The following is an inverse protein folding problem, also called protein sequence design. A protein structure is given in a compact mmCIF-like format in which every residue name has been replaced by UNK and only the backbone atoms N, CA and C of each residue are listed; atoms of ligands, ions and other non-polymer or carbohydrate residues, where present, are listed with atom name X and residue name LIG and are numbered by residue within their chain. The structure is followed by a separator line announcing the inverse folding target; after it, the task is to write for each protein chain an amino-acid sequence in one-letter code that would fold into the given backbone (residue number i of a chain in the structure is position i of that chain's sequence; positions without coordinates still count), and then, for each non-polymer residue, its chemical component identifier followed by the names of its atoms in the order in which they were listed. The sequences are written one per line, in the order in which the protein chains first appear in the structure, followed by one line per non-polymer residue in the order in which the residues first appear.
data_IF_447716567262
#
_entry.id   IF_447716567262
#
_cell.length_a   1.000
_cell.length_b   1.000
_cell.length_c   1.000
_cell.angle_alpha   90.00
_cell.angle_beta   90.00
_cell.angle_gamma   90.00
#
_symmetry.space_group_name_H-M   'P 1'
#
loop_
_entity.id
_entity.type
_entity.pdbx_description
1 polymer ?
#
# COMPACT_ATOMS: atom_id res chain seq x y z
N UNK A 1 -9.07 31.18 -5.82
CA UNK A 1 -10.10 30.48 -4.66
C UNK A 1 -10.54 31.45 -4.30
N UNK A 2 -9.92 31.72 -3.47
CA UNK A 2 -11.58 33.11 -2.37
C UNK A 2 -12.65 33.68 -3.35
N UNK A 3 -12.13 34.28 -4.32
CA UNK A 3 -12.52 34.69 -5.50
C UNK A 3 -13.88 33.90 -5.46
N UNK A 4 -13.93 33.16 -5.95
CA UNK A 4 -15.04 31.64 -6.22
C UNK A 4 -15.78 31.64 -5.65
N UNK A 5 -15.17 31.15 -3.76
CA UNK A 5 -16.12 30.97 -2.92
C UNK A 5 -17.05 32.57 -2.64
N UNK A 6 -16.33 33.61 -2.89
CA UNK A 6 -17.39 35.01 -2.71
C UNK A 6 -18.30 34.99 -3.66
N UNK A 7 -18.12 34.77 -4.61
CA UNK A 7 -19.31 34.65 -5.66
C UNK A 7 -20.23 34.03 -5.63
N UNK A 8 -20.00 32.69 -5.12
CA UNK A 8 -21.15 31.54 -4.66
C UNK A 8 -21.61 32.41 -3.81
N UNK A 9 -21.07 32.68 -2.21
CA UNK A 9 -22.02 33.30 -1.45
C UNK A 9 -22.76 34.55 -1.71
N UNK A 10 -22.32 35.36 -2.57
CA UNK A 10 -23.40 36.51 -3.30
C UNK A 10 -24.34 35.99 -4.43
N UNK A 11 -24.30 34.42 -4.58
CA UNK A 11 -25.48 34.19 -5.83
C UNK A 11 -24.58 34.64 -7.28
N UNK A 12 -23.86 34.89 -7.27
CA UNK A 12 -22.86 34.94 -8.89
C UNK A 12 -22.51 34.18 -9.93
N UNK A 13 -22.21 33.34 -8.86
CA UNK A 13 -21.38 32.43 -9.63
C UNK A 13 -21.78 30.75 -8.31
N UNK A 14 -22.63 29.96 -8.64
CA UNK A 14 -23.39 29.26 -7.87
C UNK A 14 -22.25 28.40 -7.92
N UNK A 15 -21.53 27.46 -7.11
CA UNK A 15 -20.39 26.34 -6.91
C UNK A 15 -20.90 25.37 -6.73
N UNK A 16 -21.19 24.15 -7.79
CA UNK A 16 -22.05 22.67 -7.82
C UNK A 16 -21.40 22.30 -6.43
N UNK A 17 -22.20 21.67 -5.85
CA UNK A 17 -22.12 20.59 -4.75
C UNK A 17 -20.86 19.78 -4.72
N UNK A 18 -20.15 19.09 -4.42
CA UNK A 18 -19.14 18.11 -4.51
C UNK A 18 -20.19 16.99 -4.39
N UNK A 19 -19.62 15.92 -5.61
CA UNK A 19 -20.46 14.94 -6.14
C UNK A 19 -19.57 13.96 -5.17
N UNK A 20 -20.06 12.71 -4.75
CA UNK A 20 -19.12 11.50 -4.45
C UNK A 20 -18.49 11.04 -5.61
N UNK A 21 -16.68 11.16 -5.33
CA UNK A 21 -16.00 10.46 -6.14
C UNK A 21 -16.57 9.33 -6.66
N UNK A 22 -16.19 9.08 -7.43
CA UNK A 22 -16.70 6.97 -8.08
C UNK A 22 -15.82 6.35 -6.96
N UNK A 23 -16.18 5.34 -6.29
CA UNK A 23 -15.45 4.44 -5.69
C UNK A 23 -15.03 3.48 -6.78
N UNK A 24 -13.47 3.83 -7.12
CA UNK A 24 -12.78 2.90 -8.26
C UNK A 24 -12.81 1.77 -7.37
N UNK A 25 -13.95 0.84 -8.47
CA UNK A 25 -13.04 -0.75 -7.55
C UNK A 25 -11.96 -1.04 -8.67
N UNK A 26 -10.91 -1.30 -8.22
CA UNK A 26 -9.70 -1.31 -8.89
C UNK A 26 -9.50 -2.28 -9.75
N UNK A 27 -8.67 -2.27 -11.33
CA UNK A 27 -8.02 -3.38 -11.55
C UNK A 27 -8.02 -4.47 -10.94
N UNK A 28 -8.15 -5.50 -11.33
CA UNK A 28 -8.16 -7.04 -10.96
C UNK A 28 -6.60 -7.05 -9.70
N UNK A 29 -6.76 -7.55 -9.25
CA UNK A 29 -5.77 -7.89 -8.07
C UNK A 29 -5.16 -9.12 -9.02
N UNK A 30 -3.90 -9.44 -9.24
CA UNK A 30 -3.31 -10.70 -9.53
C UNK A 30 -3.59 -11.67 -9.18
N UNK A 31 -4.18 -12.52 -9.46
CA UNK A 31 -4.31 -13.75 -9.00
C UNK A 31 -3.75 -15.32 -9.33
N UNK A 32 -3.60 -15.59 -8.03
CA UNK A 32 -2.54 -16.86 -7.49
C UNK A 32 -2.48 -18.13 -8.81
N UNK A 33 -3.76 -17.99 -8.80
CA UNK A 33 -3.79 -19.43 -9.94
C UNK A 33 -3.07 -18.51 -11.18
N UNK A 34 -2.16 -17.69 -11.72
CA UNK A 34 -1.60 -17.23 -12.60
C UNK A 34 -0.17 -17.94 -12.38
N UNK A 35 0.25 -17.83 -11.10
CA UNK A 35 1.49 -18.67 -11.04
C UNK A 35 1.63 -20.13 -11.09
N UNK A 36 2.25 -20.41 -11.63
CA UNK A 36 2.75 -21.76 -12.35
C UNK A 36 3.49 -22.91 -11.54
N UNK A 37 3.25 -23.71 -10.59
CA UNK A 37 3.94 -24.65 -9.79
C UNK A 37 4.55 -23.78 -8.15
N UNK A 38 5.31 -24.10 -7.85
CA UNK A 38 5.45 -23.64 -6.23
C UNK A 38 4.37 -23.65 -4.96
N UNK A 39 3.76 -24.93 -5.06
CA UNK A 39 2.44 -25.18 -4.42
C UNK A 39 2.63 -25.20 -2.83
N UNK A 40 3.67 -25.07 -2.78
CA UNK A 40 4.63 -24.68 -1.05
C UNK A 40 4.16 -22.97 -0.69
N UNK A 41 4.79 -22.21 -1.73
CA UNK A 41 4.94 -21.05 -1.51
C UNK A 41 3.59 -20.56 -1.64
N UNK A 42 2.88 -20.72 -2.59
CA UNK A 42 1.17 -20.81 -2.73
C UNK A 42 0.47 -21.16 -1.51
N UNK A 43 0.40 -22.08 -0.48
CA UNK A 43 0.05 -22.44 0.56
C UNK A 43 0.44 -21.13 1.68
N UNK A 44 1.44 -21.46 1.37
CA UNK A 44 1.80 -20.25 2.49
C UNK A 44 1.44 -18.63 2.36
N UNK A 45 1.11 -18.40 1.38
CA UNK A 45 0.46 -16.66 0.96
C UNK A 45 -0.66 -16.92 1.38
N UNK A 46 -1.44 -18.01 0.85
CA UNK A 46 -3.01 -18.21 1.03
C UNK A 46 -3.00 -18.34 3.09
N UNK A 47 -1.95 -18.67 3.66
CA UNK A 47 -2.46 -18.48 5.13
C UNK A 47 -2.05 -17.27 5.55
N UNK A 48 -1.15 -16.88 5.05
CA UNK A 48 -0.43 -15.50 5.63
C UNK A 48 -1.46 -14.46 4.61
N UNK A 49 -1.91 -14.41 3.63
CA UNK A 49 -3.28 -13.39 3.47
C UNK A 49 -4.30 -13.62 4.36
N UNK A 50 -4.72 -15.04 4.86
CA UNK A 50 -6.20 -15.00 5.65
C UNK A 50 -5.91 -14.72 6.95
N UNK A 51 -4.76 -14.85 7.74
CA UNK A 51 -4.30 -13.95 8.67
C UNK A 51 -3.71 -12.80 9.03
N UNK A 52 -3.81 -11.96 7.63
CA UNK A 52 -2.91 -10.95 7.63
C UNK A 52 -1.40 -11.08 8.16
N UNK A 53 -0.78 -12.59 8.61
CA UNK A 53 0.95 -12.58 8.73
C UNK A 53 2.02 -11.94 8.01
N UNK A 54 2.99 -11.49 8.81
CA UNK A 54 4.27 -11.32 8.22
C UNK A 54 4.81 -12.57 7.62
N UNK A 55 4.90 -12.72 6.10
CA UNK A 55 6.00 -13.59 5.57
C UNK A 55 7.84 -13.17 5.62
N UNK A 56 8.47 -13.98 5.47
CA UNK A 56 9.96 -13.75 5.61
C UNK A 56 10.21 -15.30 3.86
N UNK A 57 10.20 -14.68 2.92
CA UNK A 57 10.66 -15.51 1.66
C UNK A 57 12.15 -16.02 1.52
N UNK A 58 12.64 -16.67 1.28
CA UNK A 58 13.94 -17.39 1.50
C UNK A 58 14.36 -18.38 0.13
N UNK A 59 15.31 -18.22 -0.38
CA UNK A 59 15.23 -18.82 -2.02
C UNK A 59 16.35 -18.06 -2.54
N UNK A 60 17.14 -18.87 -3.81
CA UNK A 60 18.07 -18.01 -4.45
C UNK A 60 17.54 -16.96 -5.28
N UNK A 61 18.23 -16.30 -6.05
CA UNK A 61 17.87 -15.58 -6.87
C UNK A 61 17.07 -15.75 -8.16
N UNK A 62 16.24 -15.40 -8.78
CA UNK A 62 15.15 -15.71 -10.16
C UNK A 62 14.63 -16.63 -9.02
N UNK A 63 14.16 -17.02 -8.00
CA UNK A 63 13.01 -17.84 -7.56
C UNK A 63 11.56 -17.35 -7.99
N UNK A 64 11.53 -16.44 -8.19
CA UNK A 64 10.02 -15.55 -7.91
C UNK A 64 9.32 -14.71 -7.09
N UNK A 65 10.18 -14.70 -6.00
CA UNK A 65 9.48 -14.23 -4.62
C UNK A 65 9.17 -12.46 -4.94
N UNK A 66 9.35 -11.75 -6.07
CA UNK A 66 8.67 -10.61 -6.26
C UNK A 66 7.30 -10.63 -6.83
N UNK A 67 7.41 -11.67 -7.34
CA UNK A 67 6.36 -12.43 -8.34
C UNK A 67 5.33 -12.85 -7.42
N UNK A 68 5.15 -13.68 -6.50
CA UNK A 68 4.82 -14.16 -5.38
C UNK A 68 4.20 -13.07 -4.74
N UNK A 69 4.98 -12.01 -4.30
CA UNK A 69 4.55 -10.82 -3.19
C UNK A 69 3.49 -10.17 -3.83
N UNK A 70 4.05 -10.09 -5.08
CA UNK A 70 2.86 -9.17 -5.90
C UNK A 70 1.59 -9.71 -6.62
N UNK A 71 1.22 -10.89 -5.66
CA UNK A 71 -0.11 -11.63 -5.94
C UNK A 71 -1.08 -11.52 -4.79
N UNK A 72 0.24 -11.55 -3.18
CA UNK A 72 -0.48 -11.11 -1.95
C UNK A 72 -1.76 -10.09 -1.87
N UNK A 73 -1.77 -8.85 -2.45
CA UNK A 73 -2.94 -8.12 -2.28
C UNK A 73 -4.39 -8.78 -2.88
N UNK A 74 -4.16 -9.70 -3.80
CA UNK A 74 -5.17 -10.60 -4.19
C UNK A 74 -5.53 -11.31 -3.23
N UNK A 75 -5.55 -11.72 -2.37
CA UNK A 75 -5.62 -12.55 -1.29
C UNK A 75 -5.69 -12.02 -0.46
N UNK A 76 -6.09 -11.26 -0.19
CA UNK A 76 -6.58 -10.15 1.36
C UNK A 76 -7.65 -9.20 1.02
N UNK A 77 -8.46 -9.89 2.17
CA UNK A 77 -9.96 -8.91 2.11
C UNK A 77 -9.65 -7.81 1.61
N UNK A 78 -10.87 -6.98 0.69
CA UNK A 78 -10.62 -5.54 0.86
C UNK A 78 -10.68 -4.58 1.73
N UNK A 79 -10.47 -3.45 1.96
CA UNK A 79 -10.12 -2.44 2.66
C UNK A 79 -11.65 -2.23 3.36
N UNK A 80 -11.82 -2.31 4.72
CA UNK A 80 -13.24 -1.91 4.95
C UNK A 80 -13.76 -0.29 4.76
N UNK A 81 -14.67 0.46 5.05
CA UNK A 81 -14.90 1.51 5.09
C UNK A 81 -13.54 2.81 5.75
N UNK A 82 -13.75 1.92 6.64
CA UNK A 82 -12.76 3.03 7.95
C UNK A 82 -11.29 2.61 7.17
N UNK A 83 -10.74 1.44 6.81
CA UNK A 83 -9.72 1.38 6.21
C UNK A 83 -9.34 1.92 5.26
N UNK A 84 -10.54 2.39 4.32
CA UNK A 84 -10.15 2.67 3.27
C UNK A 84 -10.18 4.37 3.41
N UNK A 85 -10.54 4.96 4.15
CA UNK A 85 -10.38 6.25 4.42
C UNK A 85 -8.99 7.08 5.33
N UNK A 86 -8.40 5.68 6.03
CA UNK A 86 -7.18 6.50 6.35
C UNK A 86 -6.18 5.52 5.07
N UNK A 87 -6.14 4.94 4.83
CA UNK A 87 -5.23 4.56 3.52
C UNK A 87 -5.29 5.86 2.68
N UNK A 88 -6.68 6.57 1.76
CA UNK A 88 -7.03 7.56 1.27
C UNK A 88 -6.43 8.57 1.76
N UNK A 89 -6.37 8.86 3.04
CA UNK A 89 -6.17 10.54 3.47
C UNK A 89 -4.30 10.30 3.43
N UNK A 90 -3.97 9.31 3.59
CA UNK A 90 -2.43 9.13 3.24
C UNK A 90 -2.34 9.24 1.83
N UNK A 91 -2.38 8.55 1.44
CA UNK A 91 -2.42 8.69 -0.29
C UNK A 91 -2.76 10.09 -0.82
N UNK A 92 -3.34 11.02 -0.72
CA UNK A 92 -3.93 12.36 -0.69
C UNK A 92 -2.87 12.71 -0.54
N UNK A 93 -1.92 13.24 0.82
CA UNK A 93 -1.03 13.85 0.98
C UNK A 93 0.22 13.46 0.18
N UNK A 94 0.11 12.22 0.06
CA UNK A 94 1.10 11.64 -1.10
C UNK A 94 0.58 12.53 -2.52
N UNK A 95 -0.30 12.81 -3.21
CA UNK A 95 -0.99 13.11 -4.29
C UNK A 95 -1.18 12.01 -5.21
N UNK A 96 -1.39 11.12 -4.64
CA UNK A 96 -1.34 9.68 -5.35
C UNK A 96 -3.22 9.24 -5.76
N UNK A 97 -3.77 10.37 -5.26
CA UNK A 97 -5.21 9.53 -5.44
C UNK A 97 -5.76 10.81 -6.79
N UNK A 98 -5.92 10.35 -7.90
CA UNK A 98 -6.84 11.12 -9.06
C UNK A 98 -8.29 11.49 -8.84
N UNK A 99 -8.34 13.08 -8.56
CA UNK A 99 -9.61 13.45 -8.54
C UNK A 99 -10.80 12.88 -7.12
N UNK A 100 -9.72 12.80 -6.31
CA UNK A 100 -10.65 12.18 -4.99
C UNK A 100 -11.59 11.15 -4.69
N UNK A 101 -10.77 10.12 -5.27
CA UNK A 101 -11.66 8.79 -5.00
C UNK A 101 -11.06 8.11 -4.03
N UNK A 102 -12.30 7.61 -3.29
CA UNK A 102 -11.52 6.24 -2.34
C UNK A 102 -11.51 4.57 -2.68
N UNK A 103 -10.33 4.46 -2.66
CA UNK A 103 -10.07 3.16 -2.96
C UNK A 103 -10.30 2.18 -2.11
N UNK A 104 -10.74 0.85 -2.45
CA UNK A 104 -10.68 -0.08 -1.43
C UNK A 104 -10.09 -1.10 -1.27
N UNK A 105 -9.14 -0.86 -2.73
CA UNK A 105 -7.78 -1.86 -2.77
C UNK A 105 -6.72 -1.70 -1.69
N UNK A 106 -5.96 -3.08 -1.39
CA UNK A 106 -5.44 -2.62 -0.58
C UNK A 106 -4.08 -2.33 -1.39
N UNK A 107 -3.10 -1.22 -0.43
CA UNK A 107 -1.98 -0.55 -1.36
C UNK A 107 -0.71 -2.10 -1.61
N UNK A 108 0.06 -2.12 -2.75
CA UNK A 108 1.24 -2.88 -2.83
C UNK A 108 2.49 -1.98 -2.56
N UNK A 109 3.60 -1.88 -2.30
CA UNK A 109 4.34 -0.90 -2.20
C UNK A 109 5.65 -2.19 -2.03
N UNK A 110 6.82 -1.55 -2.95
CA UNK A 110 8.08 -2.62 -3.28
C UNK A 110 9.04 -1.21 -3.07
N UNK A 111 9.32 -0.89 -2.10
CA UNK A 111 10.74 -0.14 -2.20
C UNK A 111 12.47 -1.06 -2.70
N UNK A 112 12.67 -0.43 -3.67
CA UNK A 112 14.16 -0.81 -4.09
C UNK A 112 15.25 -0.35 -3.11
N UNK A 113 16.20 -1.29 -2.60
CA UNK A 113 16.53 -1.52 -1.71
C UNK A 113 18.18 -0.58 -1.44
N UNK A 114 18.24 0.29 -2.48
CA UNK A 114 18.55 1.98 -2.48
C UNK A 114 17.97 2.98 -2.17
N UNK A 115 16.64 3.04 -2.14
CA UNK A 115 16.05 3.65 -1.68
C UNK A 115 16.76 4.56 -0.29
N UNK A 116 16.76 5.81 -0.30
CA UNK A 116 16.79 6.76 0.54
C UNK A 116 16.12 6.74 1.61
N UNK A 117 16.61 6.97 3.31
CA UNK A 117 15.68 6.39 4.14
C UNK A 117 14.34 7.82 4.41
N UNK A 118 14.60 8.95 3.96
CA UNK A 118 13.66 9.66 4.02
C UNK A 118 12.13 9.16 2.79
N UNK A 119 12.81 8.26 1.45
CA UNK A 119 11.63 7.91 0.76
C UNK A 119 11.28 6.31 1.37
N UNK A 120 11.61 5.69 2.29
CA UNK A 120 10.86 4.82 2.84
C UNK A 120 10.42 4.92 4.53
N UNK A 121 10.69 6.06 5.37
CA UNK A 121 9.96 6.63 6.22
C UNK A 121 9.28 6.95 6.05
N UNK A 122 9.40 8.28 5.25
CA UNK A 122 8.83 9.62 5.19
C UNK A 122 9.53 10.88 5.51
N UNK A 123 9.23 12.06 5.75
CA UNK A 123 9.67 13.45 5.94
C UNK A 123 10.33 14.02 5.06
N UNK A 124 11.83 14.82 5.51
CA UNK A 124 12.23 15.89 4.86
C UNK A 124 11.56 16.76 4.78
N UNK A 125 12.48 18.17 3.93
CA UNK A 125 11.85 19.19 3.68
C UNK A 125 10.42 19.26 3.58
N UNK A 126 9.44 18.76 2.41
CA UNK A 126 8.10 18.69 2.44
C UNK A 126 7.48 17.82 3.25
N UNK A 127 7.50 17.24 3.90
CA UNK A 127 6.70 16.22 5.10
C UNK A 127 5.97 15.50 4.60
N UNK A 128 6.55 14.78 3.37
CA UNK A 128 5.84 13.95 2.32
C UNK A 128 5.68 12.38 3.40
N UNK A 129 4.69 11.53 3.35
CA UNK A 129 4.52 10.39 3.50
C UNK A 129 5.67 9.32 2.48
N UNK A 130 5.95 8.28 3.48
CA UNK A 130 7.34 7.55 2.80
C UNK A 130 6.47 6.02 2.75
N UNK A 131 7.39 4.76 2.23
CA UNK A 131 6.67 3.98 1.57
C UNK A 131 6.29 3.01 2.41
N UNK A 132 6.78 3.38 3.93
CA UNK A 132 5.71 2.75 5.01
C UNK A 132 4.81 3.11 5.62
N UNK A 133 4.32 4.04 5.24
CA UNK A 133 3.31 4.95 4.94
C UNK A 133 1.97 4.59 4.10
N UNK A 134 2.68 5.01 3.01
CA UNK A 134 2.01 4.36 1.81
C UNK A 134 1.42 3.01 1.42
N UNK A 135 1.89 1.89 2.11
CA UNK A 135 1.86 0.51 2.35
C UNK A 135 0.86 0.46 3.88
N UNK A 136 0.01 0.96 4.20
CA UNK A 136 -1.25 1.20 5.14
C UNK A 136 -1.91 0.65 4.86
N UNK A 137 -2.36 -0.52 5.85
CA UNK A 137 -3.51 -1.75 5.84
C UNK A 137 -3.36 -2.32 4.24
N UNK A 138 -1.85 -2.18 3.41
CA UNK A 138 -1.97 -3.40 2.30
C UNK A 138 -0.56 -4.11 2.88
N UNK A 139 0.58 -3.99 1.67
CA UNK A 139 1.65 -4.95 1.63
C UNK A 139 3.04 -4.51 1.58
N UNK A 140 3.62 -3.91 2.17
CA UNK A 140 5.31 -3.49 2.23
C UNK A 140 5.85 -4.91 1.69
N UNK A 141 6.38 -5.10 0.59
CA UNK A 141 7.61 -5.60 0.23
C UNK A 141 8.92 -5.59 -0.04
N UNK A 142 10.08 -5.86 1.02
CA UNK A 142 11.16 -5.86 1.02
C UNK A 142 12.00 -7.12 0.18
N UNK A 143 12.13 -6.65 -1.06
CA UNK A 143 13.29 -7.68 -1.47
C UNK A 143 14.98 -7.13 -1.41
N UNK A 144 15.62 -8.41 -1.39
CA UNK A 144 16.80 -8.09 -0.88
C UNK A 144 17.06 -7.61 0.67
N UNK A 145 16.07 -7.64 1.58
CA UNK A 145 15.57 -7.34 2.96
C UNK A 145 17.00 -6.87 3.61
N UNK A 146 18.24 -8.00 3.91
CA UNK A 146 19.09 -7.54 4.13
C UNK A 146 20.22 -6.39 3.75
N UNK A 147 19.74 -5.93 2.53
CA UNK A 147 20.95 -4.54 2.30
C UNK A 147 20.21 -3.49 2.57
N UNK A 148 19.28 -3.34 3.10
CA UNK A 148 18.06 -2.21 3.66
C UNK A 148 19.11 -1.95 5.26
N UNK A 149 19.11 -0.70 5.82
CA UNK A 149 19.54 0.11 6.76
C UNK A 149 19.49 -1.11 8.16
N UNK A 150 20.24 -1.14 8.84
CA UNK A 150 20.22 -2.25 10.14
C UNK A 150 18.78 -1.48 11.10
N UNK A 151 18.74 -0.39 10.64
CA UNK A 151 17.54 0.37 11.78
C UNK A 151 16.08 -0.35 11.28
N UNK A 152 15.62 -0.43 9.88
CA UNK A 152 14.42 -1.11 9.50
C UNK A 152 14.23 -2.73 10.20
N UNK A 153 15.77 -3.49 10.08
CA UNK A 153 15.94 -4.75 10.54
C UNK A 153 15.21 -5.21 11.84
N UNK A 154 15.37 -4.28 12.86
CA UNK A 154 15.24 -4.61 14.13
C UNK A 154 13.49 -4.53 14.58
N UNK A 155 12.97 -3.18 13.87
CA UNK A 155 11.42 -3.97 14.00
C UNK A 155 10.92 -4.48 13.38
N UNK A 156 11.14 -5.21 11.93
CA UNK A 156 10.72 -6.50 11.34
C UNK A 156 11.22 -7.43 12.21
N UNK A 157 12.27 -7.92 12.13
CA UNK A 157 12.97 -9.01 13.27
C UNK A 157 11.54 -9.28 14.28
N UNK A 158 11.71 -8.23 14.84
CA UNK A 158 11.06 -8.04 16.51
C UNK A 158 9.22 -8.28 16.64
N UNK A 159 8.76 -8.27 14.81
CA UNK A 159 7.68 -8.58 14.92
C UNK A 159 7.31 -10.08 14.30
N UNK A 160 8.41 -10.92 13.25
CA UNK A 160 8.06 -11.94 13.05
C UNK A 160 8.56 -12.91 14.29
N UNK A 161 9.12 -12.27 15.26
CA UNK A 161 8.99 -13.12 16.55
C UNK A 161 8.22 -13.21 17.43
N UNK A 162 7.27 -12.63 17.45
CA UNK A 162 6.18 -12.27 17.72
C UNK A 162 4.88 -13.78 17.76
N UNK A 163 5.12 -14.11 16.67
CA UNK A 163 4.35 -15.25 16.08
C UNK A 163 4.87 -16.48 16.55
N UNK A 164 4.65 -17.00 17.66
CA UNK A 164 5.40 -17.96 18.14
C UNK A 164 3.27 -18.56 18.96
#
# INVERSE_FOLDING_TARGET
MVAAVLHHLTGQNLIAPAQPGEVTSGQSAKDLSDVKGQERAKRALEIAGAGRHHMLMVGPPGSGKPMLAAHLPGLLQPLSPAEALETSMIHSLARLLDEGGISHERPFREPHSTASMAAIIGGGRSAKPGEISLAHNGVLFMDEFLNFPAMFKKPCANRLRRVR
#
